data_IF_210765123030
#
_entry.id   IF_210765123030
#
_cell.length_a   1.000
_cell.length_b   1.000
_cell.length_c   1.000
_cell.angle_alpha   90.00
_cell.angle_beta   90.00
_cell.angle_gamma   90.00
#
_symmetry.space_group_name_H-M   'P 1'
#
loop_
_entity.id
_entity.type
_entity.pdbx_description
1 polymer ?
#
# COMPACT_ATOMS: atom_id res chain seq x y z
N UNK A 1 -42.64 -19.82 -16.21
CA UNK A 1 -42.52 -18.52 -16.22
C UNK A 1 -42.22 -18.10 -15.34
N UNK A 2 -40.97 -17.70 -15.40
CA UNK A 2 -39.75 -16.25 -15.52
C UNK A 2 -40.55 -15.67 -14.42
N UNK A 3 -39.10 -15.45 -13.80
CA UNK A 3 -37.53 -14.94 -13.93
C UNK A 3 -37.91 -13.12 -13.71
N UNK A 4 -37.33 -12.71 -12.61
CA UNK A 4 -37.67 -11.60 -11.70
C UNK A 4 -36.26 -11.49 -10.80
N UNK A 5 -35.45 -11.97 -11.36
CA UNK A 5 -33.97 -11.71 -10.57
C UNK A 5 -33.40 -10.25 -10.22
N UNK A 6 -34.62 -9.71 -9.60
CA UNK A 6 -33.94 -8.06 -8.54
C UNK A 6 -32.63 -7.59 -9.12
N UNK A 7 -31.98 -7.08 -10.00
CA UNK A 7 -30.86 -6.58 -10.73
C UNK A 7 -30.32 -6.08 -8.93
N UNK A 8 -29.12 -6.44 -9.38
CA UNK A 8 -27.88 -6.27 -8.45
C UNK A 8 -27.96 -4.40 -8.20
N UNK A 9 -28.28 -3.71 -7.30
CA UNK A 9 -27.79 -2.65 -7.19
C UNK A 9 -26.89 -2.71 -7.50
N UNK A 10 -26.22 -2.01 -8.72
CA UNK A 10 -24.33 -1.45 -8.80
C UNK A 10 -24.46 -0.77 -7.67
N UNK A 11 -23.48 -0.42 -6.62
CA UNK A 11 -23.03 0.07 -6.00
C UNK A 11 -23.18 1.82 -6.96
N UNK A 12 -23.98 2.34 -5.92
CA UNK A 12 -24.03 3.99 -6.29
C UNK A 12 -22.82 4.64 -6.87
N UNK A 13 -22.42 5.16 -7.67
CA UNK A 13 -21.15 5.60 -8.48
C UNK A 13 -21.11 6.68 -7.39
N UNK A 14 -19.59 6.79 -6.27
CA UNK A 14 -19.86 8.49 -6.14
C UNK A 14 -19.10 9.34 -6.72
N UNK A 15 -20.00 10.02 -6.99
CA UNK A 15 -19.20 11.19 -8.17
C UNK A 15 -18.16 11.95 -7.97
N UNK A 16 -17.70 11.96 -6.54
CA UNK A 16 -16.10 12.53 -6.03
C UNK A 16 -15.51 12.00 -7.10
N UNK A 17 -15.44 10.83 -7.57
CA UNK A 17 -13.96 9.95 -8.62
C UNK A 17 -14.72 10.81 -9.94
N UNK A 18 -14.91 11.59 -10.15
CA UNK A 18 -14.93 11.95 -11.64
C UNK A 18 -13.94 12.75 -11.68
N UNK A 19 -13.25 12.66 -12.78
CA UNK A 19 -12.48 13.96 -12.63
C UNK A 19 -12.72 14.44 -14.32
N UNK A 20 -13.73 14.92 -14.58
CA UNK A 20 -14.22 15.11 -15.99
C UNK A 20 -13.62 14.80 -17.28
N UNK A 21 -13.02 13.77 -17.69
CA UNK A 21 -12.71 12.75 -18.67
C UNK A 21 -13.46 11.93 -18.42
N UNK A 22 -14.47 12.07 -19.90
CA UNK A 22 -15.62 11.08 -20.21
C UNK A 22 -14.99 9.53 -20.10
N UNK A 23 -13.57 8.88 -21.10
CA UNK A 23 -12.94 7.52 -21.27
C UNK A 23 -12.62 7.58 -19.73
N UNK A 24 -11.96 8.34 -18.99
CA UNK A 24 -11.27 7.63 -17.82
C UNK A 24 -12.67 7.57 -16.85
N UNK A 25 -13.12 8.42 -16.53
CA UNK A 25 -14.32 7.93 -15.47
C UNK A 25 -14.85 7.07 -15.94
N UNK A 26 -15.32 6.61 -17.27
CA UNK A 26 -16.01 5.18 -17.76
C UNK A 26 -15.28 4.34 -17.11
N UNK A 27 -13.72 4.45 -17.01
CA UNK A 27 -12.77 3.35 -16.44
C UNK A 27 -12.69 3.10 -15.42
N UNK A 28 -12.75 4.27 -14.48
CA UNK A 28 -12.72 4.11 -13.37
C UNK A 28 -14.25 3.75 -12.80
N UNK A 29 -15.86 3.59 -13.03
CA UNK A 29 -16.38 3.35 -12.33
C UNK A 29 -16.93 1.54 -13.61
N UNK A 30 -15.74 1.07 -14.12
CA UNK A 30 -15.67 -0.14 -14.66
C UNK A 30 -14.86 -1.00 -13.63
N UNK A 31 -13.71 -0.41 -13.18
CA UNK A 31 -12.40 -0.98 -11.78
C UNK A 31 -13.22 -1.31 -10.95
N UNK A 32 -14.50 -0.17 -10.21
CA UNK A 32 -15.30 0.00 -8.79
C UNK A 32 -16.17 -1.44 -9.11
N UNK A 33 -16.79 -1.60 -10.14
CA UNK A 33 -17.77 -2.69 -10.26
C UNK A 33 -17.16 -3.92 -10.51
N UNK A 34 -15.81 -3.67 -10.85
CA UNK A 34 -15.29 -5.28 -10.75
C UNK A 34 -14.75 -5.70 -9.23
N UNK A 35 -14.39 -4.82 -8.63
CA UNK A 35 -13.72 -4.86 -7.41
C UNK A 35 -15.15 -5.16 -6.74
N UNK A 36 -16.10 -4.97 -6.88
CA UNK A 36 -17.31 -4.95 -6.02
C UNK A 36 -17.99 -6.48 -5.96
N UNK A 37 -17.97 -7.03 -8.18
CA UNK A 37 -18.28 -8.32 -8.20
C UNK A 37 -17.25 -9.25 -6.97
N UNK A 38 -16.15 -8.27 -6.70
CA UNK A 38 -15.11 -9.44 -6.47
C UNK A 38 -15.22 -9.84 -5.00
N UNK A 39 -15.65 -8.87 -4.60
CA UNK A 39 -16.15 -8.99 -2.96
C UNK A 39 -17.75 -9.30 -2.55
N UNK A 40 -18.61 -9.69 -3.68
CA UNK A 40 -19.53 -10.84 -3.53
C UNK A 40 -19.16 -11.65 -4.00
N UNK A 41 -18.45 -12.25 -4.78
CA UNK A 41 -17.70 -13.60 -5.19
C UNK A 41 -17.00 -13.92 -4.33
N UNK A 42 -16.11 -13.26 -3.33
CA UNK A 42 -15.58 -13.94 -1.73
C UNK A 42 -16.13 -14.16 -1.02
N UNK A 43 -17.80 -13.90 -0.80
CA UNK A 43 -18.29 -14.53 0.29
C UNK A 43 -18.90 -15.88 -0.26
N UNK A 44 -18.66 -16.58 -1.19
CA UNK A 44 -19.71 -17.45 -2.09
C UNK A 44 -18.34 -18.43 -1.80
N UNK A 45 -19.16 -19.40 -1.35
CA UNK A 45 -18.80 -21.18 -0.31
C UNK A 45 -18.55 -21.92 -1.60
N UNK A 46 -19.17 -21.91 -2.35
CA UNK A 46 -19.24 -22.97 -3.55
C UNK A 46 -18.55 -23.23 -4.08
N UNK A 47 -18.70 -21.99 -5.10
CA UNK A 47 -17.92 -21.73 -6.53
C UNK A 47 -17.14 -20.49 -6.89
N UNK A 48 -16.89 -19.45 -5.00
CA UNK A 48 -16.49 -17.87 -5.16
C UNK A 48 -14.72 -18.33 -5.16
N UNK A 49 -13.77 -19.28 -4.82
CA UNK A 49 -12.84 -19.07 -5.56
C UNK A 49 -12.37 -18.73 -6.74
N UNK A 50 -12.66 -19.75 -7.50
CA UNK A 50 -12.19 -19.92 -9.17
C UNK A 50 -13.26 -18.87 -9.41
N UNK A 51 -14.22 -18.17 -9.23
CA UNK A 51 -14.93 -16.97 -10.22
C UNK A 51 -13.92 -15.43 -9.18
N UNK A 52 -13.34 -15.59 -8.24
CA UNK A 52 -12.47 -14.68 -7.63
C UNK A 52 -11.01 -15.24 -8.34
N UNK A 53 -10.95 -16.11 -8.68
CA UNK A 53 -9.83 -15.80 -9.93
C UNK A 53 -9.52 -15.57 -10.96
N UNK A 54 -10.84 -15.67 -12.00
CA UNK A 54 -10.91 -15.08 -13.20
C UNK A 54 -11.59 -13.91 -12.72
N UNK A 55 -12.33 -13.31 -11.55
CA UNK A 55 -12.17 -11.74 -11.46
C UNK A 55 -11.55 -10.94 -11.36
N UNK A 56 -10.21 -11.64 -11.05
CA UNK A 56 -8.85 -11.14 -10.41
C UNK A 56 -7.85 -11.17 -11.64
N UNK A 57 -7.88 -11.63 -12.34
CA UNK A 57 -7.35 -11.85 -14.08
C UNK A 57 -8.11 -10.76 -14.89
N UNK A 58 -9.15 -10.92 -14.59
CA UNK A 58 -10.30 -9.52 -15.27
C UNK A 58 -9.85 -8.10 -14.65
N UNK A 59 -10.01 -7.95 -13.37
CA UNK A 59 -9.35 -6.70 -13.16
C UNK A 59 -7.91 -6.52 -13.28
N UNK A 60 -6.76 -7.40 -13.41
CA UNK A 60 -5.43 -7.12 -13.83
C UNK A 60 -5.57 -6.68 -15.37
N UNK A 61 -5.81 -7.58 -15.77
CA UNK A 61 -6.15 -7.06 -17.28
C UNK A 61 -6.68 -5.51 -17.83
N UNK A 62 -7.84 -5.38 -17.13
CA UNK A 62 -8.60 -4.23 -17.07
C UNK A 62 -7.76 -2.92 -17.01
N UNK A 63 -7.08 -2.90 -15.45
CA UNK A 63 -6.46 -1.82 -15.38
C UNK A 63 -5.09 -1.39 -15.75
N UNK A 64 -4.10 -2.68 -16.55
CA UNK A 64 -3.46 -2.33 -17.41
C UNK A 64 -3.86 -1.54 -18.32
N UNK A 65 -4.95 -2.10 -19.18
CA UNK A 65 -5.16 -1.53 -20.31
C UNK A 65 -5.75 0.34 -20.21
N UNK A 66 -6.67 0.54 -18.75
CA UNK A 66 -7.14 1.97 -18.26
C UNK A 66 -5.71 2.68 -18.15
N UNK A 67 -4.55 2.16 -17.52
CA UNK A 67 -2.99 2.86 -17.34
C UNK A 67 -2.78 2.98 -19.04
N UNK A 68 -2.78 2.39 -20.02
CA UNK A 68 -2.47 2.95 -20.92
C UNK A 68 -3.22 3.87 -21.79
N UNK A 69 -4.47 3.52 -21.57
CA UNK A 69 -5.50 4.75 -22.43
C UNK A 69 -5.57 6.22 -21.54
N UNK A 70 -5.07 6.10 -20.08
CA UNK A 70 -4.74 7.13 -19.53
C UNK A 70 -3.66 7.88 -19.85
N UNK A 71 -2.50 7.42 -19.93
CA UNK A 71 -1.29 7.56 -20.26
C UNK A 71 -0.86 8.00 -21.38
N UNK A 72 -1.60 7.61 -22.79
CA UNK A 72 -2.02 8.55 -24.13
C UNK A 72 -2.59 9.58 -23.89
N UNK A 73 -4.31 9.80 -23.09
CA UNK A 73 -4.43 11.20 -22.52
C UNK A 73 -3.73 12.05 -22.38
N UNK A 74 -2.51 11.45 -20.89
CA UNK A 74 -1.87 12.36 -20.81
C UNK A 74 -0.73 13.03 -21.37
N UNK A 75 -0.28 12.14 -22.45
CA UNK A 75 0.43 13.08 -23.50
C UNK A 75 -0.10 13.47 -24.05
N UNK A 76 -1.40 13.39 -24.89
CA UNK A 76 -2.39 13.55 -25.67
C UNK A 76 -2.30 15.81 -25.38
N UNK A 77 -2.61 15.90 -24.38
CA UNK A 77 -2.36 17.15 -23.67
C UNK A 77 -1.48 17.73 -23.29
N UNK A 78 -0.26 17.13 -22.98
CA UNK A 78 1.13 17.35 -23.03
C UNK A 78 1.13 17.36 -21.40
N UNK A 79 0.78 17.12 -20.87
CA UNK A 79 0.05 17.05 -19.13
C UNK A 79 1.96 17.31 -18.37
N UNK A 80 1.92 17.72 -17.65
CA UNK A 80 3.38 18.21 -17.02
C UNK A 80 4.41 17.28 -16.12
N UNK A 81 2.77 16.14 -15.49
CA UNK A 81 3.15 15.45 -14.41
C UNK A 81 3.03 14.36 -14.93
N UNK A 82 3.31 13.90 -16.64
CA UNK A 82 3.35 12.33 -17.01
C UNK A 82 4.04 11.23 -16.38
N UNK A 83 5.35 12.27 -16.08
CA UNK A 83 6.26 10.87 -16.09
C UNK A 83 6.63 10.27 -14.46
N UNK A 84 6.00 11.43 -13.76
CA UNK A 84 5.55 10.76 -12.26
C UNK A 84 4.07 9.98 -12.03
N UNK A 85 3.20 10.11 -12.95
CA UNK A 85 1.90 9.38 -12.95
C UNK A 85 2.01 8.03 -13.41
N UNK A 86 2.86 8.26 -14.75
CA UNK A 86 3.25 6.89 -15.14
C UNK A 86 4.13 5.89 -14.19
N UNK A 87 4.84 6.30 -13.66
CA UNK A 87 5.56 5.94 -12.36
C UNK A 87 4.58 5.35 -11.58
N UNK A 88 3.52 5.49 -10.98
CA UNK A 88 3.03 5.21 -10.17
C UNK A 88 2.14 4.29 -10.90
N UNK A 89 1.50 4.00 -12.40
CA UNK A 89 1.26 2.89 -12.87
C UNK A 89 2.26 2.19 -13.09
N UNK A 90 3.69 2.01 -13.75
CA UNK A 90 4.63 1.20 -13.55
C UNK A 90 4.99 0.30 -12.49
N UNK A 91 4.84 0.82 -10.89
CA UNK A 91 4.74 0.66 -9.61
C UNK A 91 3.93 -0.68 -9.50
N UNK A 92 2.69 -0.10 -9.76
CA UNK A 92 0.73 -1.02 -9.74
C UNK A 92 1.38 -1.80 -10.56
N UNK A 93 1.71 -1.84 -11.61
CA UNK A 93 1.74 -3.07 -12.60
C UNK A 93 2.36 -4.23 -12.64
N UNK A 94 4.08 -3.68 -12.62
CA UNK A 94 5.18 -4.30 -12.52
C UNK A 94 5.72 -4.65 -11.09
N UNK A 95 4.99 -4.36 -10.19
CA UNK A 95 5.42 -4.49 -8.85
C UNK A 95 4.47 -5.30 -7.51
N UNK A 96 3.57 -4.07 -7.66
CA UNK A 96 1.98 -4.18 -6.64
C UNK A 96 1.29 -5.47 -7.31
N UNK A 97 0.53 -5.47 -8.44
CA UNK A 97 -0.24 -7.13 -9.01
C UNK A 97 0.80 -7.96 -9.37
N UNK A 98 1.92 -7.93 -9.50
CA UNK A 98 2.48 -9.42 -9.60
C UNK A 98 2.95 -9.94 -8.15
N UNK A 99 2.91 -9.29 -6.67
CA UNK A 99 2.80 -9.58 -6.05
C UNK A 99 1.69 -10.31 -5.24
N UNK A 100 0.69 -9.40 -5.37
CA UNK A 100 -0.18 -9.87 -4.76
C UNK A 100 -1.16 -11.36 -5.40
N UNK A 101 -0.43 -11.70 -6.89
CA UNK A 101 -0.96 -12.80 -7.69
C UNK A 101 -0.24 -13.89 -6.92
N UNK A 102 1.41 -13.89 -6.90
CA UNK A 102 1.55 -14.58 -6.25
C UNK A 102 1.48 -15.43 -5.31
N UNK A 103 0.62 -14.25 -3.68
CA UNK A 103 0.30 -14.38 -2.60
C UNK A 103 -0.70 -15.08 -2.90
N UNK A 104 -1.68 -14.71 -3.99
CA UNK A 104 -3.12 -15.45 -4.39
C UNK A 104 -2.85 -16.75 -4.93
N UNK A 105 -1.96 -17.22 -5.64
CA UNK A 105 -1.81 -18.45 -5.69
C UNK A 105 -0.98 -19.59 -4.90
N UNK A 106 0.19 -18.75 -4.33
CA UNK A 106 0.53 -19.58 -3.36
C UNK A 106 -0.08 -19.94 -1.98
N UNK A 107 -1.32 -19.01 -1.58
CA UNK A 107 -2.35 -19.41 -0.82
C UNK A 107 -3.80 -20.37 -1.10
N UNK A 108 -3.18 -20.58 -2.44
CA UNK A 108 -4.66 -21.61 -2.98
C UNK A 108 -5.88 -20.50 -3.24
N UNK A 109 -5.55 -19.18 -3.32
CA UNK A 109 -6.84 -18.07 -3.45
C UNK A 109 -7.53 -17.91 -2.28
N UNK A 110 -6.98 -18.20 -1.18
CA UNK A 110 -7.66 -18.28 0.64
C UNK A 110 -8.40 -16.70 0.49
N UNK A 111 -9.59 -17.17 0.94
CA UNK A 111 -10.68 -15.89 1.45
C UNK A 111 -9.42 -14.81 2.20
N UNK A 112 -8.90 -15.09 2.90
CA UNK A 112 -7.72 -14.02 3.26
C UNK A 112 -6.91 -13.71 2.65
N UNK A 113 -6.44 -13.96 1.24
CA UNK A 113 -5.51 -13.10 0.38
C UNK A 113 -6.42 -12.69 -0.99
N UNK A 114 -7.71 -13.26 -0.88
CA UNK A 114 -8.74 -12.27 -2.14
C UNK A 114 -9.06 -10.89 -1.28
N UNK A 115 -9.60 -11.35 -0.03
CA UNK A 115 -9.55 -10.21 0.79
C UNK A 115 -8.45 -9.12 1.21
N UNK A 116 -7.42 -9.57 0.92
CA UNK A 116 -6.07 -8.54 0.60
C UNK A 116 -5.93 -8.00 -0.62
N UNK A 117 -6.25 -8.42 -1.55
CA UNK A 117 -5.43 -8.34 -2.75
C UNK A 117 -7.01 -7.25 -3.20
N UNK A 118 -8.27 -7.55 -2.62
CA UNK A 118 -9.06 -6.37 -2.93
C UNK A 118 -8.76 -5.25 -1.96
N UNK A 119 -8.05 -5.32 -1.14
CA UNK A 119 -8.23 -3.68 0.12
C UNK A 119 -7.16 -3.19 -0.58
N UNK A 120 -6.14 -3.71 -0.77
CA UNK A 120 -5.04 -3.10 -1.66
C UNK A 120 -5.01 -2.35 -2.86
N UNK A 121 -6.04 -3.09 -3.90
CA UNK A 121 -6.54 -2.67 -5.13
C UNK A 121 -7.49 -1.03 -4.96
N UNK A 122 -8.34 -1.68 -4.06
CA UNK A 122 -9.59 -0.47 -3.62
C UNK A 122 -8.68 0.44 -2.67
N UNK A 123 -7.85 0.64 -1.73
CA UNK A 123 -7.23 1.52 -1.36
C UNK A 123 -6.30 2.36 -2.13
N UNK A 124 -5.28 1.36 -3.01
CA UNK A 124 -4.76 2.04 -4.07
C UNK A 124 -5.50 2.99 -4.97
N UNK A 125 -6.76 2.38 -5.89
CA UNK A 125 -7.05 3.03 -6.86
C UNK A 125 -7.87 4.21 -6.29
N UNK A 126 -8.45 4.07 -4.92
CA UNK A 126 -9.14 5.45 -4.49
C UNK A 126 -7.93 6.69 -4.25
N UNK A 127 -7.08 6.18 -3.67
CA UNK A 127 -5.53 7.13 -3.23
C UNK A 127 -5.45 7.78 -4.55
N UNK A 128 -5.13 6.84 -5.74
CA UNK A 128 -4.57 7.15 -7.02
C UNK A 128 -5.51 8.26 -7.40
N UNK A 129 -6.90 7.84 -7.68
CA UNK A 129 -8.47 8.84 -8.56
C UNK A 129 -8.05 10.20 -7.44
N UNK A 130 -8.08 10.03 -6.33
CA UNK A 130 -8.13 11.63 -5.48
C UNK A 130 -7.44 12.15 -5.93
N UNK A 131 -5.73 12.19 -5.75
CA UNK A 131 -4.51 12.83 -5.65
C UNK A 131 -4.18 12.80 -6.87
N UNK A 132 -4.02 11.67 -7.72
CA UNK A 132 -3.20 11.64 -9.23
C UNK A 132 -4.16 12.32 -10.11
N UNK A 133 -4.62 11.72 -10.60
CA UNK A 133 -6.12 11.61 -11.75
C UNK A 133 -6.45 12.84 -11.64
N UNK A 134 -7.22 13.15 -10.79
CA UNK A 134 -7.51 14.81 -10.74
C UNK A 134 -6.78 15.66 -10.70
N UNK A 135 -5.46 15.64 -10.72
CA UNK A 135 -4.48 16.62 -10.92
C UNK A 135 -4.11 16.97 -12.66
N UNK A 136 -4.86 15.98 -13.58
CA UNK A 136 -4.74 15.32 -15.00
C UNK A 136 -5.58 16.66 -15.07
N UNK A 137 -6.71 16.63 -14.71
CA UNK A 137 -7.60 17.67 -15.29
C UNK A 137 -7.79 19.26 -14.21
N UNK A 138 -6.49 19.58 -13.52
CA UNK A 138 -5.98 20.32 -13.11
C UNK A 138 -6.81 20.67 -11.75
N UNK A 139 -7.48 19.69 -10.88
CA UNK A 139 -8.61 19.94 -9.65
C UNK A 139 -7.67 20.07 -8.80
N UNK A 140 -6.47 19.48 -8.26
CA UNK A 140 -5.37 19.53 -7.74
C UNK A 140 -4.14 19.64 -7.68
N UNK A 141 -3.40 20.48 -7.11
CA UNK A 141 -1.58 20.35 -7.43
C UNK A 141 -1.37 18.90 -7.37
N UNK A 142 -0.29 18.55 -7.84
CA UNK A 142 0.58 17.32 -7.64
C UNK A 142 1.36 17.30 -6.61
N UNK A 143 1.00 16.23 -5.24
CA UNK A 143 1.31 16.07 -4.38
C UNK A 143 3.08 15.81 -4.23
N UNK A 144 3.39 15.09 -5.26
CA UNK A 144 5.11 14.29 -5.08
C UNK A 144 5.74 15.60 -5.81
N UNK A 145 6.33 16.08 -4.47
CA UNK A 145 7.57 17.21 -4.46
C UNK A 145 8.76 17.60 -4.95
N UNK A 146 9.05 15.71 -5.21
CA UNK A 146 10.54 15.84 -5.63
C UNK A 146 10.43 14.28 -6.11
N UNK A 147 10.71 13.31 -6.60
CA UNK A 147 11.64 12.14 -7.37
C UNK A 147 12.66 11.98 -6.39
N UNK A 148 12.58 11.37 -5.35
CA UNK A 148 13.61 10.43 -4.31
C UNK A 148 14.17 9.71 -4.98
N UNK A 149 14.82 9.42 -6.90
CA UNK A 149 14.80 8.18 -7.03
C UNK A 149 16.40 8.48 -7.54
N UNK A 150 17.22 7.32 -7.85
CA UNK A 150 18.69 6.74 -8.03
C UNK A 150 18.52 6.00 -7.27
N UNK A 151 19.94 6.56 -6.39
CA UNK A 151 20.94 5.82 -5.48
C UNK A 151 20.36 5.72 -4.25
N UNK A 152 19.85 7.23 -4.08
CA UNK A 152 19.32 6.98 -2.23
C UNK A 152 18.44 6.32 -2.05
N UNK A 153 17.44 5.99 -3.19
CA UNK A 153 16.36 5.01 -3.06
C UNK A 153 16.35 3.64 -2.95
N UNK A 154 17.62 3.16 -4.01
CA UNK A 154 18.00 1.83 -3.84
C UNK A 154 18.71 1.55 -2.60
N UNK A 155 19.23 2.82 -1.85
CA UNK A 155 20.17 2.35 -0.65
C UNK A 155 19.02 2.10 0.61
N UNK A 156 18.50 2.93 0.60
CA UNK A 156 17.10 2.88 1.52
C UNK A 156 16.61 1.65 1.85
N UNK A 157 15.81 1.25 0.11
CA UNK A 157 15.50 -0.39 0.41
C UNK A 157 15.88 -1.12 0.76
N UNK A 158 17.44 -1.27 0.21
CA UNK A 158 18.56 -2.16 0.31
C UNK A 158 18.85 -2.35 1.84
N UNK A 159 18.59 -1.10 2.34
CA UNK A 159 19.29 -1.06 3.68
C UNK A 159 17.91 -1.40 4.89
N UNK A 160 16.72 -1.43 4.13
CA UNK A 160 15.37 -1.89 4.49
C UNK A 160 15.32 -3.62 4.74
N UNK A 161 15.60 -3.76 3.21
CA UNK A 161 15.47 -5.51 2.95
C UNK A 161 16.04 -6.24 3.92
N UNK A 162 17.56 -5.54 4.36
CA UNK A 162 18.53 -6.51 5.27
C UNK A 162 18.15 -6.08 6.28
N UNK A 163 17.59 -5.01 7.01
CA UNK A 163 17.55 -4.95 8.44
C UNK A 163 16.01 -5.81 8.72
N UNK A 164 15.23 -5.89 7.68
CA UNK A 164 14.08 -6.83 8.06
C UNK A 164 14.38 -8.16 7.56
N UNK A 165 15.15 -8.59 6.94
CA UNK A 165 16.16 -10.02 6.53
C UNK A 165 16.70 -10.49 7.93
N UNK A 166 17.72 -9.73 8.80
CA UNK A 166 18.56 -9.95 10.08
C UNK A 166 17.04 -9.98 11.49
N UNK A 167 16.58 -8.89 11.17
CA UNK A 167 15.14 -9.02 12.12
C UNK A 167 14.38 -10.13 12.62
N UNK A 168 13.43 -10.04 11.26
CA UNK A 168 12.26 -11.17 10.65
C UNK A 168 13.10 -12.93 10.34
N UNK A 169 14.09 -12.29 10.31
CA UNK A 169 14.88 -13.67 9.14
C UNK A 169 13.47 -14.28 8.22
N UNK A 170 13.32 -13.45 7.34
CA UNK A 170 11.80 -13.09 6.29
C UNK A 170 12.44 -12.67 4.52
N UNK A 171 12.16 -13.74 4.22
CA UNK A 171 12.93 -12.48 2.62
C UNK A 171 11.98 -11.64 2.95
N UNK A 172 12.06 -10.57 1.77
CA UNK A 172 11.72 -9.10 1.10
C UNK A 172 11.49 -8.96 -0.14
N UNK A 173 10.34 -8.58 -0.34
CA UNK A 173 10.08 -8.13 -2.04
C UNK A 173 9.49 -6.98 -1.71
N UNK A 174 9.94 -5.98 -2.62
CA UNK A 174 9.62 -4.62 -2.64
C UNK A 174 7.94 -4.86 -3.46
N UNK A 175 6.70 -4.29 -2.85
CA UNK A 175 5.65 -3.88 -3.43
C UNK A 175 5.34 -3.10 -4.19
N UNK A 176 5.60 -1.70 -3.52
CA UNK A 176 5.47 -0.30 -3.83
C UNK A 176 6.20 0.32 -3.51
N UNK A 177 6.99 1.22 -4.27
CA UNK A 177 8.15 2.84 -4.37
C UNK A 177 7.06 3.70 -3.58
N UNK A 178 6.13 3.60 -4.13
CA UNK A 178 4.52 4.89 -3.81
C UNK A 178 3.39 3.78 -2.97
N UNK A 179 3.53 3.48 -2.08
CA UNK A 179 2.71 3.37 -1.12
C UNK A 179 1.88 4.61 -1.03
N UNK A 180 0.58 4.22 -0.70
CA UNK A 180 -0.28 5.26 -0.92
C UNK A 180 -1.55 5.34 0.29
N UNK A 181 -0.99 4.77 1.46
CA UNK A 181 -1.78 4.67 2.41
C UNK A 181 -3.07 3.60 2.65
N UNK A 182 -3.08 2.58 1.52
CA UNK A 182 -3.68 1.57 1.16
C UNK A 182 -3.83 -0.04 2.12
N UNK A 183 -5.08 0.00 2.91
CA UNK A 183 -4.60 -0.67 3.90
C UNK A 183 -5.04 -2.35 3.29
N UNK A 184 -3.55 -2.85 3.70
CA UNK A 184 -2.75 -4.38 3.91
C UNK A 184 -3.20 -5.17 4.51
N UNK A 185 -4.34 -4.82 5.26
CA UNK A 185 -4.71 -5.84 6.74
C UNK A 185 -4.22 -5.14 7.92
N UNK A 186 -5.01 -6.09 9.17
CA UNK A 186 -4.98 -5.62 10.69
C UNK A 186 -3.35 -5.78 10.75
N UNK A 187 -3.25 -4.43 11.52
CA UNK A 187 -2.09 -3.60 11.55
C UNK A 187 -1.76 -3.30 13.04
N UNK A 188 -0.38 -3.00 13.64
CA UNK A 188 -0.05 -2.41 14.51
C UNK A 188 0.90 -1.36 13.91
N UNK A 189 0.70 0.23 13.92
CA UNK A 189 1.19 0.90 13.35
C UNK A 189 1.67 2.29 14.34
N UNK A 190 2.97 2.22 14.34
CA UNK A 190 3.67 3.44 14.97
C UNK A 190 4.07 4.64 14.11
N UNK A 191 4.03 5.86 14.64
CA UNK A 191 5.01 6.67 14.69
C UNK A 191 6.26 7.34 15.73
N UNK A 192 7.31 7.03 14.61
CA UNK A 192 8.37 7.60 15.40
C UNK A 192 8.84 9.15 15.11
N UNK A 193 9.16 9.86 16.44
CA UNK A 193 9.37 11.28 15.57
C UNK A 193 10.81 11.60 15.74
N UNK A 194 12.02 11.86 15.09
CA UNK A 194 13.00 12.31 15.39
C UNK A 194 13.45 13.56 14.96
N UNK A 195 14.76 14.05 16.16
CA UNK A 195 14.63 15.63 15.51
C UNK A 195 16.13 15.40 15.48
N UNK A 196 16.40 16.25 14.44
CA UNK A 196 17.48 16.54 13.58
C UNK A 196 19.05 17.15 14.53
N UNK A 197 19.96 17.17 14.29
CA UNK A 197 21.25 18.17 14.89
C UNK A 197 20.88 19.58 14.65
N UNK A 198 19.85 19.81 13.30
CA UNK A 198 19.47 21.48 12.86
C UNK A 198 17.78 21.75 13.96
N UNK A 199 17.44 20.83 14.72
CA UNK A 199 15.78 20.74 15.12
C UNK A 199 15.06 20.96 14.21
N UNK A 200 15.46 20.61 13.20
CA UNK A 200 13.83 19.96 11.93
C UNK A 200 13.64 18.68 12.53
N UNK A 201 12.02 18.13 12.25
CA UNK A 201 11.96 17.03 12.96
C UNK A 201 11.34 16.38 12.28
N UNK A 202 11.62 14.95 11.97
CA UNK A 202 11.44 14.11 10.90
C UNK A 202 10.19 13.31 11.23
N UNK A 203 9.44 12.50 10.34
CA UNK A 203 8.41 11.46 11.58
C UNK A 203 8.60 10.00 9.95
N UNK A 204 8.60 8.99 11.46
CA UNK A 204 8.77 7.73 10.66
C UNK A 204 7.53 7.39 10.61
N UNK A 205 6.65 6.71 10.42
CA UNK A 205 5.42 5.42 10.00
C UNK A 205 5.44 4.71 9.63
N UNK A 206 5.38 3.59 11.05
CA UNK A 206 5.71 2.04 10.56
C UNK A 206 4.23 1.26 10.51
N UNK A 207 3.79 0.86 9.49
CA UNK A 207 2.72 -0.84 9.73
C UNK A 207 3.08 -1.39 9.62
N UNK A 208 2.94 -2.88 10.48
CA UNK A 208 3.27 -3.96 10.04
C UNK A 208 1.89 -4.82 10.89
N UNK A 209 1.82 -5.74 9.78
CA UNK A 209 0.65 -7.00 9.68
C UNK A 209 1.03 -6.94 11.56
N UNK A 210 -0.13 -7.57 11.78
CA UNK A 210 -0.25 -8.37 13.31
C UNK A 210 0.29 -9.61 13.41
N UNK A 211 -0.18 -10.66 12.04
CA UNK A 211 0.76 -11.94 11.58
C UNK A 211 1.82 -11.63 11.64
N UNK A 212 2.73 -10.23 11.02
CA UNK A 212 4.66 -10.55 11.04
C UNK A 212 4.99 -10.46 12.75
N UNK A 213 3.94 -9.56 13.18
CA UNK A 213 4.69 -9.41 14.35
C UNK A 213 4.71 -10.55 15.65
N UNK A 214 3.00 -11.03 15.03
CA UNK A 214 3.17 -12.35 15.96
C UNK A 214 4.43 -13.49 15.55
N UNK A 215 4.22 -13.44 14.32
CA UNK A 215 5.75 -14.45 13.89
C UNK A 215 6.56 -13.89 14.55
N UNK A 216 7.24 -13.09 14.47
CA UNK A 216 8.54 -12.99 14.54
C UNK A 216 8.80 -12.43 16.40
N UNK A 217 7.78 -12.29 16.98
CA UNK A 217 7.66 -12.07 18.51
C UNK A 217 7.97 -13.76 18.89
N UNK A 218 7.01 -14.74 18.57
CA UNK A 218 6.98 -16.17 18.68
C UNK A 218 8.24 -16.32 18.13
N UNK A 219 8.84 -15.76 16.78
CA UNK A 219 10.24 -16.85 16.69
C UNK A 219 11.56 -16.41 17.98
N UNK A 220 11.24 -14.91 18.18
CA UNK A 220 12.07 -14.42 19.17
C UNK A 220 12.53 -15.30 20.50
N UNK A 221 10.92 -15.07 20.97
CA UNK A 221 10.85 -15.92 22.24
C UNK A 221 10.78 -17.67 22.13
N UNK A 222 10.81 -18.23 21.15
CA UNK A 222 10.60 -19.89 20.70
C UNK A 222 9.07 -20.26 21.36
N UNK A 223 8.34 -19.25 21.35
CA UNK A 223 6.72 -19.45 21.93
C UNK A 223 5.74 -19.33 21.22
N UNK A 224 4.59 -20.24 20.82
CA UNK A 224 3.56 -19.73 19.75
C UNK A 224 2.61 -18.55 20.38
N UNK A 225 3.03 -17.63 19.86
CA UNK A 225 2.04 -16.60 19.87
C UNK A 225 0.78 -16.53 18.99
N UNK A 226 -0.58 -16.22 19.54
CA UNK A 226 -1.53 -15.85 18.16
C UNK A 226 -2.76 -15.19 18.77
N UNK A 227 -2.00 -13.95 19.65
CA UNK A 227 -2.82 -12.46 20.08
C UNK A 227 -2.06 -11.54 20.33
N UNK A 228 -2.54 -10.43 19.51
CA UNK A 228 -1.60 -8.66 19.51
C UNK A 228 -1.85 -8.58 21.18
N UNK A 229 -1.51 -9.31 22.02
CA UNK A 229 -1.80 -8.87 23.69
C UNK A 229 -0.54 -7.58 24.04
N UNK A 230 -0.50 -6.77 25.02
CA UNK A 230 0.28 -5.70 25.53
C UNK A 230 1.65 -6.01 25.55
N UNK A 231 2.31 -7.20 25.82
CA UNK A 231 3.53 -7.74 25.38
C UNK A 231 3.84 -7.65 24.12
N UNK A 232 3.13 -8.18 23.48
CA UNK A 232 3.65 -8.50 21.87
C UNK A 232 3.49 -6.85 21.08
N UNK A 233 2.36 -6.19 21.88
CA UNK A 233 2.67 -4.92 20.85
C UNK A 233 3.80 -3.81 21.60
N UNK A 234 4.25 -4.08 22.57
CA UNK A 234 5.58 -3.04 23.62
C UNK A 234 6.38 -4.18 23.06
N UNK A 235 6.65 -5.36 22.66
CA UNK A 235 7.97 -5.65 21.79
C UNK A 235 7.82 -5.51 20.21
N UNK A 236 6.67 -5.27 19.88
CA UNK A 236 6.74 -4.61 18.40
C UNK A 236 7.19 -3.65 17.99
N UNK A 237 6.81 -2.91 19.12
CA UNK A 237 7.31 -1.46 18.95
C UNK A 237 8.89 -1.19 18.68
N UNK A 238 9.47 -1.64 20.32
CA UNK A 238 10.92 -2.04 20.21
C UNK A 238 11.55 -2.62 18.82
N UNK A 239 10.81 -3.60 18.37
CA UNK A 239 11.59 -3.91 17.09
C UNK A 239 11.47 -2.87 15.74
N UNK A 240 10.55 -2.23 15.62
CA UNK A 240 9.97 -1.10 15.05
C UNK A 240 11.17 0.41 15.25
N UNK A 241 11.32 0.36 16.44
CA UNK A 241 12.73 1.65 16.94
C UNK A 241 14.15 0.77 16.35
N UNK A 242 13.78 -0.17 16.71
CA UNK A 242 15.60 -1.28 16.17
C UNK A 242 15.27 -0.69 14.63
N UNK A 243 14.84 -1.51 14.15
CA UNK A 243 14.39 -1.63 12.53
C UNK A 243 14.88 0.37 11.75
N UNK A 244 13.91 0.96 12.41
CA UNK A 244 14.29 2.77 12.08
C UNK A 244 15.94 3.22 12.31
N UNK A 245 16.25 2.42 13.70
CA UNK A 245 17.35 3.05 14.21
C UNK A 245 18.83 2.39 13.30
N UNK A 246 18.14 0.79 13.04
CA UNK A 246 19.38 0.14 11.97
C UNK A 246 19.49 0.82 10.28
N UNK A 247 18.67 1.23 9.71
CA UNK A 247 18.52 1.71 8.35
C UNK A 247 18.86 2.97 8.90
N UNK A 248 18.93 4.34 9.68
CA UNK A 248 19.65 5.63 9.85
C UNK A 248 21.71 5.28 10.06
N UNK A 249 21.94 4.16 10.84
CA UNK A 249 22.85 3.34 10.55
C UNK A 249 23.34 3.12 9.22
N UNK A 250 22.50 2.34 8.34
CA UNK A 250 23.10 1.67 6.81
C UNK A 250 23.15 2.65 6.18
N UNK A 251 22.71 3.67 6.34
CA UNK A 251 22.68 5.11 5.27
C UNK A 251 23.42 6.60 6.30
N UNK A 252 24.36 6.03 7.28
CA UNK A 252 25.13 6.96 8.05
C UNK A 252 24.72 8.57 8.88
N UNK A 253 23.33 8.28 8.73
CA UNK A 253 22.55 9.38 9.25
C UNK A 253 22.20 9.43 10.96
N UNK A 254 22.83 8.25 11.45
CA UNK A 254 22.66 7.40 13.10
C UNK A 254 23.00 8.79 14.08
N UNK A 255 23.78 9.81 13.31
CA UNK A 255 24.23 10.77 14.44
C UNK A 255 23.39 12.10 14.17
N UNK A 256 22.84 12.27 13.17
CA UNK A 256 22.20 13.27 12.49
C UNK A 256 20.64 13.40 12.93
N UNK A 257 20.11 12.37 13.74
CA UNK A 257 18.75 12.20 14.50
C UNK A 257 18.94 11.56 15.69
N UNK A 258 17.68 12.21 16.83
CA UNK A 258 17.40 11.36 17.65
C UNK A 258 16.08 11.62 17.77
N UNK A 259 15.97 10.41 17.96
CA UNK A 259 14.55 9.49 18.83
C UNK A 259 14.00 10.34 20.07
N UNK A 260 12.75 11.34 19.64
CA UNK A 260 12.14 11.88 20.74
C UNK A 260 11.23 11.70 21.10
N UNK A 261 9.83 10.96 20.42
CA UNK A 261 9.00 10.56 20.69
C UNK A 261 8.74 8.89 20.00
N UNK A 262 7.99 7.86 20.63
CA UNK A 262 7.13 6.61 20.10
C UNK A 262 5.75 6.87 20.09
N UNK A 263 5.08 6.38 19.04
CA UNK A 263 3.74 6.06 20.07
C UNK A 263 2.95 4.87 18.77
N UNK A 264 1.84 4.78 19.22
CA UNK A 264 1.04 3.58 18.31
C UNK A 264 -0.31 4.52 18.22
N UNK A 265 -0.50 4.55 16.68
CA UNK A 265 -1.19 5.06 16.03
C UNK A 265 -2.80 4.00 15.75
N UNK A 266 -3.56 4.65 15.62
CA UNK A 266 -4.79 3.98 14.79
C UNK A 266 -5.09 4.25 13.53
N UNK A 267 -5.49 3.25 12.42
CA UNK A 267 -5.70 3.21 11.38
C UNK A 267 -6.28 4.02 10.62
N UNK A 268 -6.84 5.19 11.09
CA UNK A 268 -7.75 6.21 10.68
C UNK A 268 -6.66 8.08 11.37
N UNK A 269 -6.00 7.39 12.64
CA UNK A 269 -5.17 8.16 12.76
C UNK A 269 -3.65 8.66 11.49
N UNK A 270 -3.57 7.26 11.63
CA UNK A 270 -2.42 7.48 10.43
C UNK A 270 -3.10 7.76 8.88
N UNK A 271 -4.33 7.27 8.44
CA UNK A 271 -4.58 8.19 7.00
C UNK A 271 -4.75 9.29 7.14
N UNK A 272 -5.05 9.95 8.51
CA UNK A 272 -4.69 11.63 8.54
C UNK A 272 -4.02 12.36 8.42
N UNK A 273 -2.63 11.84 9.09
CA UNK A 273 -1.14 11.98 9.41
C UNK A 273 -0.81 11.77 7.85
N UNK A 274 -1.25 10.79 7.14
CA UNK A 274 -0.80 10.80 5.68
C UNK A 274 -1.38 11.58 4.76
N UNK A 275 -2.75 11.85 4.80
CA UNK A 275 -3.01 12.39 3.55
C UNK A 275 -2.89 13.66 4.03
N UNK A 276 -2.45 14.52 5.45
CA UNK A 276 -2.16 15.72 5.20
C UNK A 276 -0.77 16.37 5.04
N UNK A 277 0.32 14.92 4.84
CA UNK A 277 1.59 15.24 4.79
C UNK A 277 2.11 15.35 3.71
N UNK A 278 3.54 15.69 2.89
CA UNK A 278 4.03 15.21 2.04
C UNK A 278 5.10 14.12 2.75
N UNK A 279 5.55 13.42 1.59
CA UNK A 279 6.19 12.39 1.70
C UNK A 279 7.90 11.81 0.77
N UNK A 280 8.58 11.72 1.09
CA UNK A 280 9.98 11.75 0.69
C UNK A 280 10.40 10.16 0.20
N UNK A 281 9.70 9.17 0.95
CA UNK A 281 9.76 7.89 1.08
C UNK A 281 8.47 7.07 1.51
N UNK A 282 7.82 6.42 0.36
CA UNK A 282 6.70 5.63 0.74
C UNK A 282 6.52 4.39 0.34
N UNK A 283 7.43 3.32 1.29
CA UNK A 283 7.21 2.04 0.66
C UNK A 283 6.43 0.69 1.57
N UNK A 284 6.05 -0.07 0.71
CA UNK A 284 5.72 -1.25 0.74
C UNK A 284 6.34 -2.66 0.64
N UNK A 285 6.38 -3.19 1.48
CA UNK A 285 7.43 -4.79 1.53
C UNK A 285 6.67 -5.68 1.66
N UNK A 286 6.24 -6.92 1.09
CA UNK A 286 5.83 -8.00 1.60
C UNK A 286 6.95 -9.16 1.47
N UNK A 287 6.90 -9.88 3.39
CA UNK A 287 7.65 -10.65 3.64
C UNK A 287 7.66 -12.34 3.61
N UNK A 288 6.76 -12.39 2.58
CA UNK A 288 6.01 -13.82 2.25
C UNK A 288 5.05 -14.06 3.60
N UNK A 289 5.05 -13.92 4.29
CA UNK A 289 4.58 -13.89 5.90
C UNK A 289 3.63 -13.10 6.37
N UNK A 290 3.35 -11.74 5.57
CA UNK A 290 2.76 -10.60 5.93
C UNK A 290 3.53 -9.29 5.74
N UNK A 291 3.29 -8.14 5.37
CA UNK A 291 3.62 -7.02 4.93
C UNK A 291 3.61 -5.95 6.05
N UNK A 292 4.93 -5.16 5.10
CA UNK A 292 5.46 -4.11 6.01
C UNK A 292 5.32 -2.30 5.53
N UNK A 293 4.82 -1.52 5.92
CA UNK A 293 5.03 -0.28 5.37
C UNK A 293 6.45 0.27 6.35
N UNK A 294 6.62 1.22 5.14
CA UNK A 294 7.68 2.42 5.81
C UNK A 294 7.62 3.70 5.07
N UNK A 295 7.08 4.47 5.93
CA UNK A 295 7.08 6.10 5.46
C UNK A 295 7.71 6.59 6.03
N UNK A 296 8.14 7.74 5.19
CA UNK A 296 9.53 9.10 5.76
C UNK A 296 8.76 10.47 5.97
N UNK A 297 8.46 11.49 6.37
CA UNK A 297 7.88 12.64 6.26
C UNK A 297 8.80 13.75 7.16
N UNK A 298 9.73 14.39 6.21
CA UNK A 298 10.44 15.55 6.48
C UNK A 298 9.98 16.70 6.84
#
# INVERSE_FOLDING_TARGET
MEQGADMSKEAEWDKRFNIGVDSIDKAHRKLFSIVHRLITLSKDKTNGQWACAEGIKYFKNYAIQHFADEEAYMRSIGYSGYEMHKRLHDDMRDKTLPALEKDLTESDYSEESIHHFIGICVGWLTAHIIIEDRAIAGMISNKWKTDHTGADMEALENALSGTIHEIFRLPTQLVSEHYSGENFGKSMIIRLTYLSIDHEEVQIFMALEESLVLRAVSSILNIPLNKMDQLVMAIGKELAIQIAGQVAIRSDLALQYHLVNSHFMTAEQFRQAFYAGNFDYSLLFNTGRGYFAFVVSI
#
